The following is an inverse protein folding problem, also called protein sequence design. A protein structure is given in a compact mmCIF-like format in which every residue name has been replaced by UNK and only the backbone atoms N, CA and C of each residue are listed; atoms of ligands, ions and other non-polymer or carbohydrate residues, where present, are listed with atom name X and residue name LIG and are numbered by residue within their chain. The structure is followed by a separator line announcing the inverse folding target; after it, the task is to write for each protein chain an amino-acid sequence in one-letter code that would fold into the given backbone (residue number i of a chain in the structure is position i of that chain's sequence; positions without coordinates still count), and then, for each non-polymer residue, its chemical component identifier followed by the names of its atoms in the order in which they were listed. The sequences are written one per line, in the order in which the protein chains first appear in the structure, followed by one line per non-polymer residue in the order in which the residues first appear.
data_IF_791647969228
#
_entry.id   IF_791647969228
#
_cell.length_a   1.000
_cell.length_b   1.000
_cell.length_c   1.000
_cell.angle_alpha   90.00
_cell.angle_beta   90.00
_cell.angle_gamma   90.00
#
_symmetry.space_group_name_H-M   'P 1'
#
loop_
_entity.id
_entity.type
_entity.pdbx_description
1 polymer ?
#
# COMPACT_ATOMS: atom_id res chain seq x y z
N UNK A 1 -9.01 3.72 23.97
CA UNK A 1 -7.44 2.87 23.30
C UNK A 1 -7.40 2.96 21.94
N UNK A 2 -6.87 3.66 20.57
CA UNK A 2 -6.55 3.76 19.50
C UNK A 2 -6.47 1.90 19.23
N UNK A 3 -6.69 1.52 18.25
CA UNK A 3 -6.41 -0.05 17.66
C UNK A 3 -4.65 0.34 16.88
N UNK A 4 -4.08 -0.82 17.30
CA UNK A 4 -2.78 -1.29 16.32
C UNK A 4 -2.89 -0.82 15.42
N UNK A 5 -1.99 -0.41 14.49
CA UNK A 5 -1.47 -0.40 12.70
C UNK A 5 -2.07 -1.73 12.26
N UNK A 6 -1.80 -2.60 13.21
CA UNK A 6 -2.14 -4.28 12.51
C UNK A 6 -3.85 -4.52 12.49
N UNK A 7 -3.98 -4.32 13.36
CA UNK A 7 -5.57 -4.51 13.81
C UNK A 7 -6.49 -3.73 12.43
N UNK A 8 -5.72 -1.97 12.23
CA UNK A 8 -6.32 -1.33 11.45
C UNK A 8 -6.25 -2.07 10.08
N UNK A 9 -5.52 -2.36 9.72
CA UNK A 9 -5.04 -3.04 8.21
C UNK A 9 -6.17 -4.48 8.11
N UNK A 10 -6.60 -4.64 9.06
CA UNK A 10 -7.51 -5.41 8.81
C UNK A 10 -9.32 -5.04 8.52
N UNK A 11 -9.28 -4.02 8.59
CA UNK A 11 -10.79 -2.76 8.91
C UNK A 11 -11.42 -3.49 7.57
N UNK A 12 -12.51 -3.11 7.07
CA UNK A 12 -12.86 -2.60 5.78
C UNK A 12 -12.71 -1.78 4.97
N UNK A 13 -12.44 -0.55 5.86
CA UNK A 13 -11.62 0.42 5.18
C UNK A 13 -10.33 0.50 4.63
N UNK A 14 -9.34 -0.22 5.50
CA UNK A 14 -7.92 -0.37 4.82
C UNK A 14 -8.04 -1.69 3.85
N UNK A 15 -8.79 -2.67 4.11
CA UNK A 15 -8.51 -3.50 2.79
C UNK A 15 -9.34 -3.38 1.68
N UNK A 16 -10.06 -2.00 1.28
CA UNK A 16 -10.93 -1.50 0.32
C UNK A 16 -10.31 -0.19 -0.27
N UNK A 17 -9.34 0.31 0.52
CA UNK A 17 -8.47 1.28 0.08
C UNK A 17 -7.14 0.55 -0.31
N UNK A 18 -6.45 -0.73 -0.08
CA UNK A 18 -5.73 -1.06 -0.82
C UNK A 18 -5.93 -1.64 -2.24
N UNK A 19 -7.48 -2.50 -2.17
CA UNK A 19 -7.66 -3.52 -3.89
C UNK A 19 -8.02 -1.76 -4.31
N UNK A 20 -8.29 -0.79 -4.35
CA UNK A 20 -8.87 -0.04 -4.97
C UNK A 20 -7.67 0.86 -5.40
N UNK A 21 -6.59 0.88 -4.74
CA UNK A 21 -4.93 1.54 -5.04
C UNK A 21 -4.02 0.42 -5.52
N UNK A 22 -4.08 -0.75 -5.26
CA UNK A 22 -2.89 -1.77 -5.45
C UNK A 22 -2.51 -1.39 -7.77
N UNK A 23 -3.84 -1.45 -8.49
CA UNK A 23 -4.02 -1.64 -9.41
C UNK A 23 -2.64 -0.30 -10.27
N UNK A 24 -3.17 1.20 -9.21
CA UNK A 24 -2.70 2.37 -9.43
C UNK A 24 -1.40 2.43 -9.15
N UNK A 25 -0.88 1.58 -7.95
CA UNK A 25 0.63 1.53 -7.57
C UNK A 25 1.08 0.81 -8.48
N UNK A 26 1.10 -0.48 -9.08
CA UNK A 26 1.62 -0.99 -10.02
C UNK A 26 1.62 -0.27 -10.96
N UNK A 27 0.82 0.49 -11.99
CA UNK A 27 1.33 1.06 -13.00
C UNK A 27 2.22 2.19 -12.74
N UNK A 28 1.93 2.92 -11.76
CA UNK A 28 2.97 3.91 -11.12
C UNK A 28 4.62 3.43 -11.16
N UNK A 29 4.76 2.34 -10.34
CA UNK A 29 5.84 1.51 -10.35
C UNK A 29 6.41 1.09 -11.68
N UNK A 30 5.76 0.13 -12.64
CA UNK A 30 5.83 -0.12 -14.00
C UNK A 30 6.54 1.22 -14.70
N UNK A 31 6.00 2.25 -14.68
CA UNK A 31 6.39 3.67 -15.43
C UNK A 31 7.93 4.35 -14.40
N UNK A 32 7.83 4.41 -13.22
CA UNK A 32 9.01 4.75 -12.32
C UNK A 32 10.06 3.91 -12.63
N UNK A 33 10.11 2.76 -12.39
CA UNK A 33 10.88 1.87 -12.11
C UNK A 33 11.18 0.79 -13.35
N UNK A 34 11.35 0.95 -14.86
CA UNK A 34 11.76 0.56 -15.76
C UNK A 34 13.00 -0.15 -15.98
N UNK A 35 14.02 0.45 -15.18
CA UNK A 35 15.18 0.15 -14.88
C UNK A 35 15.73 -0.50 -13.45
N UNK A 36 14.76 -0.92 -13.20
CA UNK A 36 14.94 -1.48 -11.69
C UNK A 36 14.90 -2.63 -11.69
N UNK A 37 16.16 -3.56 -11.12
CA UNK A 37 15.67 -4.57 -11.06
C UNK A 37 14.39 -5.51 -10.68
N UNK A 38 13.60 -5.01 -10.00
CA UNK A 38 12.14 -4.92 -9.44
C UNK A 38 11.06 -5.29 -10.47
N UNK A 39 11.11 -4.37 -11.23
CA UNK A 39 9.83 -4.39 -12.52
C UNK A 39 10.00 -5.44 -12.97
N UNK A 40 11.24 -6.17 -13.79
CA UNK A 40 10.65 -7.39 -13.79
C UNK A 40 10.27 -8.40 -13.21
N UNK A 41 10.33 -8.17 -12.03
CA UNK A 41 9.68 -9.27 -11.01
C UNK A 41 8.59 -9.08 -10.75
N UNK A 42 7.39 -10.19 -10.96
CA UNK A 42 5.85 -9.58 -10.67
C UNK A 42 5.45 -9.24 -9.00
N UNK A 43 6.11 -10.27 -8.07
CA UNK A 43 5.74 -10.69 -7.09
C UNK A 43 6.43 -9.57 -5.74
N UNK A 44 7.88 -8.96 -6.38
CA UNK A 44 8.36 -8.02 -5.98
C UNK A 44 7.88 -7.01 -5.95
N UNK A 45 7.08 -6.29 -7.29
CA UNK A 45 6.09 -5.34 -7.52
C UNK A 45 4.81 -5.17 -7.09
N UNK A 46 4.39 -6.43 -6.65
CA UNK A 46 3.26 -6.01 -6.04
C UNK A 46 3.57 -6.26 -4.44
N UNK A 47 4.77 -6.96 -3.98
CA UNK A 47 4.84 -6.31 -2.50
C UNK A 47 5.16 -4.70 -2.46
N UNK A 48 5.81 -4.27 -2.69
CA UNK A 48 6.73 -2.87 -2.91
C UNK A 48 4.95 -1.93 -3.26
N UNK A 49 4.16 -2.58 -4.02
CA UNK A 49 3.23 -2.08 -3.68
C UNK A 49 2.09 -1.88 -2.61
N UNK A 50 1.99 -2.70 -2.00
CA UNK A 50 1.42 -2.67 -0.74
C UNK A 50 2.08 -2.48 0.15
N UNK A 51 3.53 -2.28 0.28
CA UNK A 51 4.15 -1.98 1.34
C UNK A 51 4.11 -0.18 1.09
N UNK A 52 4.06 0.53 -0.03
CA UNK A 52 3.65 1.68 -0.62
C UNK A 52 2.21 2.13 0.12
N UNK A 53 1.75 1.27 -0.25
CA UNK A 53 -0.07 1.58 0.46
C UNK A 53 -0.34 1.68 1.74
N UNK A 54 0.43 0.69 2.30
CA UNK A 54 0.66 0.41 3.99
C UNK A 54 1.06 1.60 4.64
N UNK A 55 2.02 1.98 4.11
CA UNK A 55 2.61 3.68 4.65
C UNK A 55 1.72 4.90 4.13
N UNK A 56 0.40 4.87 3.11
CA UNK A 56 -0.37 5.93 2.97
C UNK A 56 -1.51 5.46 4.42
N UNK A 57 -1.52 4.11 4.47
CA UNK A 57 -2.43 3.64 5.37
C UNK A 57 -2.00 4.07 7.01
N UNK A 58 -0.94 4.04 7.03
CA UNK A 58 -0.20 4.40 8.39
C UNK A 58 -0.38 5.80 8.66
N UNK A 59 -0.70 6.77 7.53
CA UNK A 59 -0.62 8.15 7.50
C UNK A 59 -1.87 8.45 7.94
N UNK A 60 -2.77 7.57 7.35
CA UNK A 60 -4.41 7.88 7.96
C UNK A 60 -4.85 7.24 8.79
N UNK A 61 -4.10 6.13 9.60
CA UNK A 61 -4.15 5.28 10.67
C UNK A 61 -3.96 6.72 12.07
N UNK A 62 -2.63 7.01 12.08
CA UNK A 62 -1.54 8.39 12.65
C UNK A 62 -2.65 8.91 12.90
N UNK A 63 -3.63 10.10 12.03
CA UNK A 63 -3.86 11.20 12.08
C UNK A 63 -5.51 11.23 12.33
N UNK A 64 -5.71 9.72 12.46
CA UNK A 64 -7.51 9.54 12.47
C UNK A 64 -8.07 9.51 13.91
N UNK A 65 -6.78 10.29 14.84
CA UNK A 65 -7.50 10.60 15.95
C UNK A 65 -7.36 12.18 16.53
N UNK A 66 -7.68 13.09 15.34
CA UNK A 66 -8.16 14.37 15.26
C UNK A 66 -9.40 15.10 16.06
#
# INVERSE_FOLDING_TARGET
MKMSFEEFKQTTFALKYREDNLSIQLAFLKEVSKDWPVSQNKSALIKVANDNIDDYLRDIWEHTEG
#
